data_IF_630039673097
#
_entry.id   IF_630039673097
#
_cell.length_a   1.000
_cell.length_b   1.000
_cell.length_c   1.000
_cell.angle_alpha   90.00
_cell.angle_beta   90.00
_cell.angle_gamma   90.00
#
_symmetry.space_group_name_H-M   'P 1'
#
loop_
_entity.id
_entity.type
_entity.pdbx_description
1 polymer ?
#
# COMPACT_ATOMS: atom_id res chain seq x y z
N UNK A 1 8.95 -18.73 -13.89
CA UNK A 1 7.99 -18.00 -14.01
C UNK A 1 7.62 -17.31 -12.81
N UNK A 2 7.42 -16.53 -11.72
CA UNK A 2 6.70 -16.28 -10.64
C UNK A 2 5.25 -15.63 -11.29
N UNK A 3 3.97 -15.91 -11.04
CA UNK A 3 2.46 -15.47 -11.63
C UNK A 3 2.52 -14.93 -10.49
N UNK A 4 2.91 -13.38 -10.31
CA UNK A 4 2.38 -12.42 -9.53
C UNK A 4 0.70 -12.45 -9.43
N UNK A 5 0.30 -13.24 -8.36
CA UNK A 5 -1.12 -13.19 -8.46
C UNK A 5 -1.72 -11.76 -8.19
N UNK A 6 -3.19 -11.82 -8.97
CA UNK A 6 -4.05 -10.70 -9.06
C UNK A 6 -4.75 -10.21 -8.35
N UNK A 7 -4.41 -10.78 -7.17
CA UNK A 7 -5.14 -10.15 -5.82
C UNK A 7 -5.37 -9.07 -5.54
N UNK A 8 -7.21 -8.74 -5.94
CA UNK A 8 -7.26 -7.60 -5.96
C UNK A 8 -6.92 -6.64 -4.51
N UNK A 9 -6.12 -5.71 -4.62
CA UNK A 9 -6.60 -4.69 -3.26
C UNK A 9 -7.51 -3.88 -3.32
N UNK A 10 -8.35 -3.84 -2.43
CA UNK A 10 -9.33 -2.83 -2.26
C UNK A 10 -8.87 -1.46 -1.57
N UNK A 11 -8.98 -0.76 -2.16
CA UNK A 11 -8.54 0.86 -1.60
C UNK A 11 -9.36 1.65 -0.11
N UNK A 12 -9.01 1.65 1.56
CA UNK A 12 -10.03 1.45 2.16
C UNK A 12 -10.46 3.07 1.69
N UNK A 13 -11.46 3.50 2.42
CA UNK A 13 -12.10 4.99 2.15
C UNK A 13 -11.23 6.08 3.12
N UNK A 14 -10.82 7.15 2.01
CA UNK A 14 -9.98 7.97 2.67
C UNK A 14 -11.21 9.26 3.20
N UNK A 15 -10.78 10.27 4.03
CA UNK A 15 -11.82 10.88 4.33
C UNK A 15 -11.98 11.99 3.47
N UNK A 16 -11.29 11.94 2.20
CA UNK A 16 -11.68 12.47 1.48
C UNK A 16 -12.38 11.98 -0.04
N UNK A 17 -12.62 10.92 0.17
CA UNK A 17 -14.10 9.52 -0.33
C UNK A 17 -12.69 8.62 -1.59
N UNK A 18 -11.32 9.53 -2.22
CA UNK A 18 -11.16 8.76 -3.07
C UNK A 18 -9.23 8.18 -2.72
N UNK A 19 -9.04 7.49 -2.79
CA UNK A 19 -7.49 6.98 -2.82
C UNK A 19 -6.91 7.49 -2.63
N UNK A 20 -5.58 7.70 -2.47
CA UNK A 20 -4.14 8.51 -2.77
C UNK A 20 -3.91 8.10 -3.84
N UNK A 21 -3.48 9.27 -5.01
CA UNK A 21 -2.90 9.30 -6.28
C UNK A 21 -2.16 7.96 -6.42
N UNK A 22 -2.40 7.04 -6.98
CA UNK A 22 -1.29 5.45 -7.55
C UNK A 22 -1.22 4.45 -6.78
N UNK A 23 -2.74 4.84 -6.04
CA UNK A 23 -2.72 3.52 -4.88
C UNK A 23 -2.81 2.10 -5.70
N UNK A 24 -1.99 1.04 -4.95
CA UNK A 24 -1.85 0.17 -6.05
C UNK A 24 -3.13 -0.79 -5.51
N UNK A 25 -3.21 -0.98 -6.89
CA UNK A 25 -4.79 -2.06 -7.22
C UNK A 25 -4.47 -3.42 -7.38
N UNK A 26 -3.45 -3.75 -7.22
CA UNK A 26 -3.19 -5.37 -7.21
C UNK A 26 -1.74 -5.52 -6.12
N UNK A 27 -1.83 -7.00 -6.16
CA UNK A 27 0.01 -7.29 -4.95
C UNK A 27 1.00 -6.45 -5.92
N UNK A 28 0.95 -7.15 -7.45
CA UNK A 28 2.02 -6.79 -8.25
C UNK A 28 2.28 -4.89 -8.16
N UNK A 29 1.34 -4.27 -8.54
CA UNK A 29 1.71 -2.84 -8.26
C UNK A 29 2.13 -2.49 -7.11
N UNK A 30 1.17 -3.47 -5.67
CA UNK A 30 2.47 -2.86 -4.53
C UNK A 30 3.65 -3.43 -4.39
N UNK A 31 4.33 -4.53 -5.06
CA UNK A 31 5.92 -4.92 -5.01
C UNK A 31 6.50 -3.59 -6.05
N UNK A 32 6.23 -3.12 -6.73
CA UNK A 32 6.59 -2.08 -7.47
C UNK A 32 6.18 -0.59 -7.22
N UNK A 33 6.15 -0.65 -5.93
CA UNK A 33 6.09 0.74 -4.92
C UNK A 33 7.53 1.57 -4.93
N UNK A 34 7.59 2.78 -5.14
CA UNK A 34 8.80 3.24 -4.07
C UNK A 34 8.40 3.61 -2.99
N UNK A 35 9.88 3.88 -1.81
CA UNK A 35 9.24 4.56 -0.75
C UNK A 35 8.55 5.36 -0.27
N UNK A 36 8.60 6.45 -1.40
CA UNK A 36 8.01 7.54 -1.00
C UNK A 36 6.87 7.32 -1.45
N UNK A 37 6.12 6.54 -1.84
CA UNK A 37 4.79 6.36 -2.14
C UNK A 37 4.27 5.22 -0.89
N UNK A 38 4.60 4.33 -0.26
CA UNK A 38 4.35 3.85 0.95
C UNK A 38 3.90 4.78 2.24
N UNK A 39 4.96 5.93 2.13
CA UNK A 39 5.08 7.20 3.02
C UNK A 39 3.65 8.00 2.98
N UNK A 40 3.69 8.42 1.40
CA UNK A 40 2.35 9.04 1.14
C UNK A 40 1.13 8.54 0.91
N UNK A 41 0.90 7.08 0.91
CA UNK A 41 -0.08 6.40 0.95
C UNK A 41 -0.61 5.85 2.39
N UNK A 42 0.73 5.44 3.50
CA UNK A 42 0.15 5.62 4.92
C UNK A 42 -0.28 7.31 5.68
N UNK A 43 0.93 8.26 5.33
CA UNK A 43 0.35 9.67 5.54
C UNK A 43 -1.09 10.14 5.43
N UNK A 44 -1.69 9.41 4.01
CA UNK A 44 -3.27 9.45 3.26
C UNK A 44 -4.25 8.91 4.14
N UNK A 45 -4.09 7.90 4.84
CA UNK A 45 -4.81 7.11 5.82
C UNK A 45 -4.29 7.39 7.26
N UNK A 46 -3.65 8.14 7.86
CA UNK A 46 -3.21 8.88 9.02
C UNK A 46 -2.25 7.70 9.96
N UNK A 47 -1.89 6.46 8.81
CA UNK A 47 -1.13 5.67 9.44
C UNK A 47 -0.11 5.79 9.88
N UNK A 48 0.79 4.96 10.79
CA UNK A 48 2.20 6.15 11.72
C UNK A 48 3.31 5.37 10.24
N UNK A 49 3.89 6.52 9.59
CA UNK A 49 5.22 6.55 8.97
C UNK A 49 6.31 6.26 9.58
N UNK A 50 6.15 5.12 10.59
CA UNK A 50 7.69 5.28 11.45
C UNK A 50 8.37 4.19 11.14
N UNK A 51 9.85 3.97 11.41
CA UNK A 51 10.43 3.40 11.07
C UNK A 51 10.87 2.83 9.25
N UNK A 52 11.84 1.99 9.10
CA UNK A 52 12.88 1.97 7.76
C UNK A 52 11.69 1.72 6.70
N UNK A 53 12.01 1.45 5.65
CA UNK A 53 11.13 1.38 4.17
C UNK A 53 10.58 0.06 4.20
N UNK A 54 11.32 -1.26 4.96
CA UNK A 54 10.64 -2.72 5.08
C UNK A 54 9.45 -2.41 5.97
N UNK A 55 9.81 -1.71 7.37
CA UNK A 55 8.55 -1.61 8.42
C UNK A 55 7.46 -0.80 7.40
N UNK A 56 7.83 0.40 6.49
CA UNK A 56 6.37 0.88 5.80
C UNK A 56 5.50 0.04 5.36
N UNK A 57 6.64 -0.27 4.20
CA UNK A 57 5.86 -1.48 3.22
C UNK A 57 5.06 -2.89 3.96
N UNK A 58 5.61 -3.12 5.02
CA UNK A 58 4.46 -4.38 6.12
C UNK A 58 3.45 -3.45 6.79
N UNK A 59 4.32 -2.44 6.67
CA UNK A 59 2.70 -1.32 7.82
C UNK A 59 1.78 -1.46 6.76
N UNK A 60 2.00 -1.09 5.49
CA UNK A 60 0.82 -0.76 4.14
C UNK A 60 0.41 -2.27 3.61
N UNK A 61 1.20 -2.66 3.58
CA UNK A 61 0.82 -4.16 2.74
C UNK A 61 -0.10 -5.28 4.23
N UNK A 62 0.20 -5.02 5.62
CA UNK A 62 -1.20 -5.41 6.99
C UNK A 62 -2.27 -4.33 6.44
N UNK A 63 -1.95 -3.05 6.03
CA UNK A 63 -2.83 -2.33 6.26
C UNK A 63 -4.34 -2.39 4.78
N UNK A 64 -3.30 -2.72 3.85
CA UNK A 64 -4.47 -3.31 2.81
C UNK A 64 -4.69 -4.36 2.62
N UNK A 65 -4.37 -5.47 3.64
CA UNK A 65 -5.18 -6.94 3.49
C UNK A 65 -4.02 -7.93 2.87
N UNK A 66 -2.77 -7.89 2.32
CA UNK A 66 -2.28 -8.21 1.35
C UNK A 66 -1.23 -9.30 2.54
N UNK A 67 -1.73 -10.91 2.12
CA UNK A 67 -1.34 -11.99 2.97
C UNK A 67 0.45 -12.15 2.89
N UNK A 68 0.70 -12.48 3.63
CA UNK A 68 2.47 -12.57 4.31
C UNK A 68 3.35 -13.14 2.63
#
# INVERSE_FOLDING_TARGET
MAVIPKMPIMAPPTSNGKPPPNFPNTKGEFEHLTRERYEAILKAYGQSVKGDTEAKKQALRVFIGLPA
#
